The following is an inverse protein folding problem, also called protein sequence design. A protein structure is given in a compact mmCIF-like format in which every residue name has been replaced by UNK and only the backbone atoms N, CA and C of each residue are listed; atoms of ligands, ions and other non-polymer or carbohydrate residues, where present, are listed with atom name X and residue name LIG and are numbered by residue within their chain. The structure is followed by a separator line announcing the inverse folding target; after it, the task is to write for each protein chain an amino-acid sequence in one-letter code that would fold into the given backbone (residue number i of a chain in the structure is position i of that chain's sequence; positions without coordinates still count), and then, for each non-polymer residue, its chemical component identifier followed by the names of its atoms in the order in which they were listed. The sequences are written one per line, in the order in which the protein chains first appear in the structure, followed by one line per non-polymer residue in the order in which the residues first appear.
data_IF_021557891955
#
_entry.id   IF_021557891955
#
_cell.length_a   1.000
_cell.length_b   1.000
_cell.length_c   1.000
_cell.angle_alpha   90.00
_cell.angle_beta   90.00
_cell.angle_gamma   90.00
#
_symmetry.space_group_name_H-M   'P 1'
#
loop_
_entity.id
_entity.type
_entity.pdbx_description
1 polymer ?
#
# COMPACT_ATOMS: atom_id res chain seq x y z
N UNK A 1 -10.20 -10.02 35.16
CA UNK A 1 -10.41 -10.38 33.76
C UNK A 1 -10.95 -8.75 33.09
N UNK A 2 -12.00 -8.63 33.85
CA UNK A 2 -13.14 -6.89 32.59
C UNK A 2 -11.71 -5.92 33.79
N UNK A 3 -11.29 -5.81 34.31
CA UNK A 3 -10.28 -4.62 34.47
C UNK A 3 -9.15 -4.48 33.48
N UNK A 4 -8.92 -5.34 32.46
CA UNK A 4 -8.08 -5.73 31.90
C UNK A 4 -8.37 -4.94 30.31
N UNK A 5 -9.63 -5.39 29.90
CA UNK A 5 -10.17 -5.09 28.77
C UNK A 5 -10.07 -3.41 28.90
N UNK A 6 -10.44 -2.46 29.99
CA UNK A 6 -10.83 -1.14 30.27
C UNK A 6 -9.57 -0.49 30.12
N UNK A 7 -8.47 -1.03 30.40
CA UNK A 7 -7.02 -0.93 30.71
C UNK A 7 -6.30 -0.92 29.03
N UNK A 8 -6.96 -1.46 27.94
CA UNK A 8 -6.65 -2.00 26.97
C UNK A 8 -6.98 -0.83 25.64
N UNK A 9 -8.54 -0.59 26.37
CA UNK A 9 -8.81 0.71 25.11
C UNK A 9 -9.01 1.58 25.81
N UNK A 10 -8.46 2.07 27.21
CA UNK A 10 -8.13 3.63 27.16
C UNK A 10 -6.41 3.99 26.45
N UNK A 11 -5.62 3.13 26.07
CA UNK A 11 -4.59 3.25 25.22
C UNK A 11 -4.48 3.22 24.07
N UNK A 12 -6.08 3.01 23.59
CA UNK A 12 -6.30 3.32 21.93
C UNK A 12 -6.17 5.14 21.48
N UNK A 13 -6.58 5.74 22.64
CA UNK A 13 -6.83 7.16 22.16
C UNK A 13 -5.31 8.19 22.45
N UNK A 14 -4.04 7.97 22.54
CA UNK A 14 -3.16 8.29 22.42
C UNK A 14 -1.83 8.19 21.45
N UNK A 15 -2.40 7.42 20.48
CA UNK A 15 -1.27 7.25 18.86
C UNK A 15 -2.11 8.05 18.09
N UNK A 16 -1.47 8.83 17.96
CA UNK A 16 -1.23 9.19 16.58
C UNK A 16 -0.13 9.77 16.17
N UNK A 17 0.37 8.54 15.16
CA UNK A 17 1.91 8.48 15.24
C UNK A 17 1.80 6.96 13.74
N UNK A 18 1.53 7.52 12.53
CA UNK A 18 1.83 7.11 11.34
C UNK A 18 0.78 6.18 11.13
N UNK A 19 0.24 5.77 9.71
CA UNK A 19 -0.68 4.85 9.55
C UNK A 19 0.03 4.08 9.12
N UNK A 20 1.01 3.45 9.22
CA UNK A 20 2.07 2.54 8.87
C UNK A 20 2.19 1.30 10.60
N UNK A 21 2.08 1.93 11.40
CA UNK A 21 1.80 1.02 12.42
C UNK A 21 0.25 0.36 12.54
N UNK A 22 -0.59 0.59 12.31
CA UNK A 22 -1.85 -0.16 12.61
C UNK A 22 -1.76 -1.11 11.68
N UNK A 23 -0.84 -1.76 10.89
CA UNK A 23 -0.63 -2.88 10.03
C UNK A 23 0.35 -3.94 10.87
N UNK A 24 0.88 -3.57 11.67
CA UNK A 24 1.93 -4.22 12.61
C UNK A 24 1.56 -5.30 13.69
N UNK A 25 -0.02 -4.59 14.34
CA UNK A 25 -0.34 -5.64 15.04
C UNK A 25 -1.31 -6.51 15.36
N UNK A 26 -1.01 -7.60 14.07
CA UNK A 26 -1.86 -8.63 14.24
C UNK A 26 -1.09 -9.38 14.10
N UNK A 27 -0.38 -10.19 15.29
CA UNK A 27 0.37 -11.38 15.79
C UNK A 27 -0.35 -12.88 14.98
N UNK A 28 -0.28 -12.89 13.66
CA UNK A 28 -0.10 -14.63 13.82
C UNK A 28 1.29 -14.79 13.01
N UNK A 29 1.20 -15.80 13.45
CA UNK A 29 2.52 -16.72 13.37
C UNK A 29 3.88 -16.74 13.13
N UNK A 30 4.91 -16.58 13.40
CA UNK A 30 6.49 -15.99 13.63
C UNK A 30 6.93 -16.70 12.27
N UNK A 31 6.08 -17.75 11.50
CA UNK A 31 6.75 -18.11 9.92
C UNK A 31 6.97 -16.71 8.85
N UNK A 32 5.65 -15.86 9.18
CA UNK A 32 5.30 -14.97 7.55
C UNK A 32 6.34 -13.87 8.42
N UNK A 33 6.74 -13.47 9.59
CA UNK A 33 7.62 -11.68 9.84
C UNK A 33 8.44 -11.37 8.62
N UNK A 34 9.23 -12.37 8.12
CA UNK A 34 10.44 -12.27 7.20
C UNK A 34 9.72 -11.89 6.01
N UNK A 35 8.79 -12.36 5.35
CA UNK A 35 7.77 -12.00 4.34
C UNK A 35 7.21 -10.40 3.90
N UNK A 36 7.01 -10.14 5.29
CA UNK A 36 6.24 -9.28 5.41
C UNK A 36 7.16 -8.19 5.67
N UNK A 37 8.70 -7.94 5.87
CA UNK A 37 9.59 -6.85 5.95
C UNK A 37 10.07 -6.65 4.64
N UNK A 38 9.73 -7.64 3.54
CA UNK A 38 10.64 -7.54 2.19
C UNK A 38 9.41 -7.22 1.66
N UNK A 39 8.06 -6.69 1.87
CA UNK A 39 6.64 -6.27 1.40
C UNK A 39 6.76 -4.87 2.12
N UNK A 40 7.44 -4.53 2.53
CA UNK A 40 7.54 -3.01 3.41
C UNK A 40 7.82 -1.92 2.06
N UNK A 41 8.88 -2.68 0.90
CA UNK A 41 9.52 -1.02 -0.25
C UNK A 41 8.57 -1.52 -1.10
N UNK A 42 7.93 -2.42 -1.13
CA UNK A 42 7.07 -2.94 -2.57
C UNK A 42 5.88 -1.74 -2.96
N UNK A 43 5.14 -1.09 -1.89
CA UNK A 43 4.14 -0.05 -2.58
C UNK A 43 4.83 1.00 -3.21
N UNK A 44 6.20 1.40 -2.58
CA UNK A 44 6.72 2.73 -2.95
C UNK A 44 7.63 2.47 -4.42
N UNK A 45 7.31 1.26 -4.89
CA UNK A 45 8.13 0.86 -6.55
C UNK A 45 6.83 0.82 -7.43
N UNK A 46 5.58 0.14 -7.28
CA UNK A 46 4.55 -0.59 -8.10
C UNK A 46 3.87 0.77 -7.57
N UNK A 47 3.62 1.51 -6.93
CA UNK A 47 2.32 2.70 -6.90
C UNK A 47 2.81 3.82 -7.73
N UNK A 48 4.11 3.94 -8.00
CA UNK A 48 4.30 5.37 -8.98
C UNK A 48 4.46 4.30 -10.16
N UNK A 49 5.08 3.21 -10.92
CA UNK A 49 5.12 2.54 -11.35
C UNK A 49 3.45 2.42 -12.31
N UNK A 50 2.71 2.11 -11.29
CA UNK A 50 1.18 1.48 -11.78
C UNK A 50 0.22 3.32 -12.39
N UNK A 51 0.81 3.81 -11.34
CA UNK A 51 0.19 5.30 -10.96
C UNK A 51 0.73 6.28 -12.15
N UNK A 52 1.88 6.71 -12.76
CA UNK A 52 2.47 7.27 -12.99
C UNK A 52 3.22 6.53 -14.77
N UNK A 53 4.18 5.51 -14.55
CA UNK A 53 4.95 5.49 -15.88
C UNK A 53 3.80 4.62 -16.85
N UNK A 54 3.41 3.15 -16.39
CA UNK A 54 2.19 2.69 -17.02
C UNK A 54 1.17 3.38 -17.70
N UNK A 55 0.44 4.38 -17.09
CA UNK A 55 -0.44 5.66 -17.46
C UNK A 55 0.37 6.65 -18.77
N UNK A 56 1.37 6.94 -18.29
CA UNK A 56 2.10 8.15 -19.34
C UNK A 56 2.62 7.20 -20.76
N UNK A 57 3.06 6.00 -20.55
CA UNK A 57 2.76 5.15 -21.62
C UNK A 57 1.98 4.55 -22.14
N UNK A 58 0.53 4.02 -21.54
CA UNK A 58 -0.42 3.89 -22.09
C UNK A 58 -1.05 5.35 -23.11
N UNK A 59 -1.16 6.38 -22.50
CA UNK A 59 -1.72 7.52 -23.27
C UNK A 59 -0.90 7.88 -24.48
N UNK A 60 0.58 7.91 -24.50
CA UNK A 60 0.98 7.88 -25.70
C UNK A 60 1.04 7.19 -26.94
N UNK A 61 0.76 5.62 -26.03
CA UNK A 61 0.75 4.61 -27.52
C UNK A 61 -0.60 5.01 -27.72
N UNK A 62 -1.53 5.52 -26.65
CA UNK A 62 -2.95 5.57 -27.51
C UNK A 62 -2.83 6.63 -28.61
N UNK A 63 -2.89 7.42 -28.03
CA UNK A 63 -2.82 8.62 -29.01
C UNK A 63 -1.99 8.53 -30.35
N UNK A 64 -0.74 8.06 -30.44
CA UNK A 64 -0.31 7.76 -31.48
C UNK A 64 -0.99 6.32 -32.53
N UNK A 65 -1.47 5.49 -32.07
CA UNK A 65 -2.83 4.54 -32.04
C UNK A 65 -3.91 5.41 -33.03
N UNK A 66 -4.58 6.11 -32.63
CA UNK A 66 -5.55 7.13 -33.25
C UNK A 66 -5.32 7.45 -34.40
N UNK A 67 -4.18 8.10 -33.95
CA UNK A 67 -3.35 9.24 -35.17
C UNK A 67 -3.08 8.09 -36.47
N UNK A 68 -2.73 7.07 -36.04
CA UNK A 68 -2.45 5.89 -37.54
C UNK A 68 -3.65 5.75 -38.02
N UNK A 69 -4.52 5.49 -37.41
CA UNK A 69 -5.71 5.26 -37.92
C UNK A 69 -6.49 6.51 -38.97
N UNK A 70 -6.36 7.72 -38.29
CA UNK A 70 -6.44 8.92 -38.84
C UNK A 70 -6.32 8.98 -40.16
N UNK A 71 -4.81 8.69 -40.77
CA UNK A 71 -4.26 9.09 -41.67
C UNK A 71 -4.70 8.00 -42.78
N UNK A 72 -5.25 7.18 -42.36
CA UNK A 72 -5.46 6.10 -43.33
C UNK A 72 -7.08 6.00 -44.41
#
# INVERSE_FOLDING_TARGET
MFLYIFHGILSDRIYCQNESEIFVDFTWHPILRSFFMAAAYLPSILVPLVGLVFPAIAMASLFLYIEKEEIA
#
